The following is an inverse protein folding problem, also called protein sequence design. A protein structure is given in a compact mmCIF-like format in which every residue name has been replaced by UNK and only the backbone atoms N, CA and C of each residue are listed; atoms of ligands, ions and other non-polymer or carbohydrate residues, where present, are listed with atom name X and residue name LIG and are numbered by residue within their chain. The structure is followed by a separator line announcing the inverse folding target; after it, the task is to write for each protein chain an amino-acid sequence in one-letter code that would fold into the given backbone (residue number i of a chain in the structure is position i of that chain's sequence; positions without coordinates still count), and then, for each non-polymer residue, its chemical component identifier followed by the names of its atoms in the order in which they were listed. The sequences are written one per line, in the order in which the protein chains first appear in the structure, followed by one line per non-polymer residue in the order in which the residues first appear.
data_IF_533054844276
#
_entry.id   IF_533054844276
#
_cell.length_a   1.000
_cell.length_b   1.000
_cell.length_c   1.000
_cell.angle_alpha   90.00
_cell.angle_beta   90.00
_cell.angle_gamma   90.00
#
_symmetry.space_group_name_H-M   'P 1'
#
loop_
_entity.id
_entity.type
_entity.pdbx_description
1 polymer ?
#
# COMPACT_ATOMS: atom_id res chain seq x y z
N UNK A 1 -6.60 10.71 -6.46
CA UNK A 1 -5.84 9.67 -8.21
C UNK A 1 -6.42 8.23 -7.58
N UNK A 2 -7.31 7.84 -8.49
CA UNK A 2 -7.15 6.03 -8.82
C UNK A 2 -7.49 5.29 -7.29
N UNK A 3 -9.05 5.76 -6.73
CA UNK A 3 -9.56 5.23 -5.83
C UNK A 3 -9.76 3.69 -5.48
N UNK A 4 -9.83 2.72 -4.11
CA UNK A 4 -9.98 1.62 -4.56
C UNK A 4 -10.79 0.58 -5.47
N UNK A 5 -11.83 1.04 -4.99
CA UNK A 5 -13.34 1.10 -6.39
C UNK A 5 -13.01 0.68 -7.93
N UNK A 6 -11.85 1.05 -7.94
CA UNK A 6 -11.56 0.84 -9.32
C UNK A 6 -10.29 -0.44 -9.39
N UNK A 7 -9.93 -0.62 -8.61
CA UNK A 7 -9.03 -2.18 -8.41
C UNK A 7 -10.40 -2.98 -8.14
N UNK A 8 -11.54 -2.78 -7.27
CA UNK A 8 -12.36 -3.91 -7.38
C UNK A 8 -13.27 -4.38 -8.58
N UNK A 9 -13.46 -3.26 -9.37
CA UNK A 9 -14.18 -2.93 -10.94
C UNK A 9 -13.20 -3.77 -11.73
N UNK A 10 -11.72 -3.71 -12.18
CA UNK A 10 -11.00 -4.96 -12.49
C UNK A 10 -10.96 -6.48 -12.17
N UNK A 11 -11.13 -6.29 -10.95
CA UNK A 11 -10.87 -8.08 -10.83
C UNK A 11 -12.22 -8.77 -11.01
N UNK A 12 -13.31 -7.95 -12.11
CA UNK A 12 -13.96 -8.52 -12.67
C UNK A 12 -13.49 -9.11 -14.43
N UNK A 13 -12.29 -8.34 -14.73
CA UNK A 13 -12.00 -8.95 -15.69
C UNK A 13 -11.02 -9.80 -15.14
N UNK A 14 -10.60 -9.99 -14.50
CA UNK A 14 -8.62 -10.50 -13.94
C UNK A 14 -9.31 -11.84 -12.76
N UNK A 15 -9.47 -12.92 -13.62
CA UNK A 15 -10.20 -13.88 -12.37
C UNK A 15 -9.30 -14.94 -11.20
N UNK A 16 -7.83 -14.68 -11.83
CA UNK A 16 -6.72 -14.89 -10.88
C UNK A 16 -5.85 -13.31 -10.63
N UNK A 17 -6.40 -12.73 -9.77
CA UNK A 17 -6.32 -11.44 -9.19
C UNK A 17 -6.62 -11.26 -7.66
N UNK A 18 -5.81 -10.73 -7.11
CA UNK A 18 -5.99 -10.05 -5.54
C UNK A 18 -5.89 -8.42 -5.73
N UNK A 19 -6.59 -8.04 -4.81
CA UNK A 19 -6.42 -6.33 -4.64
C UNK A 19 -6.22 -6.13 -3.47
N UNK A 20 -5.32 -5.31 -3.24
CA UNK A 20 -4.35 -5.16 -1.93
C UNK A 20 -4.89 -3.77 -1.62
N UNK A 21 -5.10 -2.78 -0.33
CA UNK A 21 -5.56 -2.19 -0.56
C UNK A 21 -4.72 -1.36 1.16
N UNK A 22 -3.95 -0.36 0.78
CA UNK A 22 -3.10 0.37 2.02
C UNK A 22 -4.01 1.65 2.69
N UNK A 23 -4.68 1.12 3.84
CA UNK A 23 -5.61 2.36 4.04
C UNK A 23 -4.87 3.91 4.51
N UNK A 24 -3.89 3.78 4.80
CA UNK A 24 -3.26 5.00 5.79
C UNK A 24 -2.44 6.09 4.92
N UNK A 25 -2.34 4.97 3.45
CA UNK A 25 -1.16 6.31 2.67
C UNK A 25 -2.28 6.95 1.49
N UNK A 26 -1.71 7.59 0.59
CA UNK A 26 -2.26 8.46 -0.93
C UNK A 26 -1.83 7.60 -2.06
N UNK A 27 -1.41 8.07 -3.25
CA UNK A 27 -1.10 7.43 -4.72
C UNK A 27 -0.02 7.15 -4.25
N UNK A 28 0.64 6.12 -5.00
CA UNK A 28 2.09 5.58 -5.70
C UNK A 28 2.23 4.77 -3.90
N UNK A 29 1.86 3.70 -4.01
CA UNK A 29 2.02 2.99 -2.72
C UNK A 29 2.92 2.16 -2.96
N UNK A 30 3.30 1.26 -4.00
CA UNK A 30 4.61 0.84 -4.00
C UNK A 30 6.08 1.38 -3.24
N UNK A 31 6.08 2.40 -3.09
CA UNK A 31 7.27 2.58 -2.24
C UNK A 31 6.83 2.70 -0.88
N UNK A 32 5.90 2.52 -0.52
CA UNK A 32 5.38 2.55 0.94
C UNK A 32 5.39 1.36 2.09
N UNK A 33 5.72 1.82 3.00
CA UNK A 33 6.19 0.67 4.13
C UNK A 33 6.97 -0.85 3.66
N UNK A 34 6.87 -1.86 3.52
CA UNK A 34 6.50 -3.22 2.91
C UNK A 34 5.61 -3.69 1.92
N UNK A 35 5.21 -2.25 0.99
CA UNK A 35 4.95 -2.82 -0.09
C UNK A 35 5.82 -3.19 -0.97
N UNK A 36 6.70 -2.48 -1.22
CA UNK A 36 7.85 -3.06 -2.31
C UNK A 36 8.44 -4.50 -2.29
N UNK A 37 8.65 -5.10 -1.21
CA UNK A 37 8.23 -6.59 -0.43
C UNK A 37 7.22 -7.41 -0.76
N UNK A 38 6.31 -7.15 -0.41
CA UNK A 38 5.28 -7.86 -1.15
C UNK A 38 5.22 -8.01 -2.41
N UNK A 39 5.39 -7.09 -3.27
CA UNK A 39 5.44 -6.99 -5.06
C UNK A 39 6.71 -7.29 -5.44
N UNK A 40 8.16 -7.29 -4.41
CA UNK A 40 9.08 -8.40 -4.97
C UNK A 40 9.22 -9.82 -4.77
N UNK A 41 8.37 -10.26 -3.45
CA UNK A 41 7.61 -11.58 -3.13
C UNK A 41 6.76 -12.05 -4.13
N UNK A 42 5.78 -11.50 -4.70
CA UNK A 42 5.23 -11.84 -5.65
C UNK A 42 5.61 -12.03 -7.74
N UNK A 43 6.63 -11.39 -7.40
CA UNK A 43 7.50 -11.70 -8.88
C UNK A 43 8.37 -12.66 -8.28
N UNK A 44 8.86 -13.09 -7.30
CA UNK A 44 9.55 -14.25 -7.35
C UNK A 44 9.04 -15.54 -7.30
N UNK A 45 7.63 -15.18 -6.34
CA UNK A 45 6.81 -17.21 -6.34
C UNK A 45 5.92 -17.03 -7.38
N UNK A 46 5.84 -16.06 -8.59
CA UNK A 46 4.57 -16.11 -9.68
C UNK A 46 2.84 -16.25 -8.78
N UNK A 47 3.14 -16.19 -7.26
CA UNK A 47 2.15 -16.12 -6.88
C UNK A 47 1.78 -15.24 -5.98
N UNK A 48 0.19 -15.02 -5.39
CA UNK A 48 -0.23 -14.43 -4.17
C UNK A 48 -0.71 -15.11 -3.03
N UNK A 49 -0.76 -16.71 -3.47
CA UNK A 49 -1.51 -17.10 -2.10
C UNK A 49 -0.64 -16.90 -0.95
N UNK A 50 0.86 -17.17 -0.81
CA UNK A 50 1.69 -16.88 0.34
C UNK A 50 1.96 -15.67 0.74
N UNK A 51 1.68 -14.37 0.17
CA UNK A 51 2.22 -13.64 0.64
C UNK A 51 1.72 -12.96 1.49
N UNK A 52 2.44 -12.68 2.78
CA UNK A 52 2.58 -11.77 3.79
C UNK A 52 2.16 -10.28 3.51
N UNK A 53 0.68 -9.93 3.47
CA UNK A 53 0.28 -8.66 3.36
C UNK A 53 0.00 -7.86 4.80
N UNK A 54 -0.12 -8.42 6.06
CA UNK A 54 -0.77 -7.92 7.14
C UNK A 54 -0.08 -6.25 7.97
N UNK A 55 1.39 -6.22 7.34
CA UNK A 55 2.31 -5.63 7.25
C UNK A 55 1.94 -3.79 6.45
N UNK A 56 0.60 -3.99 6.03
CA UNK A 56 -0.12 -3.05 4.96
C UNK A 56 -1.05 -2.42 5.74
N UNK A 57 -1.89 -2.91 7.58
CA UNK A 57 -2.32 -2.16 8.13
C UNK A 57 -1.58 -1.59 9.22
N UNK A 58 0.05 -1.90 9.26
CA UNK A 58 0.86 -1.01 9.81
C UNK A 58 1.21 0.07 9.78
N UNK A 59 1.14 0.72 8.36
CA UNK A 59 1.24 1.36 7.41
C UNK A 59 0.56 2.91 8.48
N UNK A 60 1.20 4.18 8.57
CA UNK A 60 1.31 4.94 9.69
C UNK A 60 0.90 6.30 8.19
N UNK A 61 -0.07 7.06 8.94
CA UNK A 61 -0.87 8.32 8.12
C UNK A 61 1.08 9.12 8.11
N UNK A 62 0.65 9.82 6.86
CA UNK A 62 1.94 10.59 7.07
C UNK A 62 1.03 11.79 7.94
N UNK A 63 2.12 12.64 8.66
CA UNK A 63 1.76 13.84 8.96
C UNK A 63 1.42 14.36 8.21
N UNK A 64 0.50 15.61 8.94
CA UNK A 64 0.05 16.97 8.12
C UNK A 64 1.04 17.97 8.69
N UNK A 65 1.16 18.24 6.97
CA UNK A 65 2.18 19.64 6.88
C UNK A 65 2.11 21.18 7.29
N UNK A 66 2.75 21.23 8.21
CA UNK A 66 2.82 22.55 8.93
C UNK A 66 2.71 24.34 8.48
N UNK A 67 3.94 23.70 7.60
CA UNK A 67 4.89 24.90 6.98
C UNK A 67 5.52 24.13 5.71
N UNK A 68 6.22 25.33 4.99
CA UNK A 68 7.15 24.64 3.79
C UNK A 68 8.36 24.16 4.41
N UNK A 69 8.98 23.90 5.94
CA UNK A 69 9.35 22.76 6.26
C UNK A 69 9.49 21.36 6.62
N UNK A 70 8.51 21.06 5.81
CA UNK A 70 7.66 19.82 6.17
C UNK A 70 6.53 19.79 7.46
N UNK A 71 6.11 18.58 7.86
CA UNK A 71 5.45 17.85 8.81
C UNK A 71 6.66 17.96 10.34
N UNK A 72 5.92 18.27 11.21
CA UNK A 72 6.62 17.74 12.54
C UNK A 72 6.67 16.25 12.41
N UNK A 73 8.32 16.19 12.95
CA UNK A 73 8.96 14.99 13.11
C UNK A 73 8.10 14.62 14.29
N UNK A 74 7.46 13.24 14.25
CA UNK A 74 6.63 12.29 15.38
C UNK A 74 7.87 12.26 16.35
N UNK A 75 7.66 12.53 17.75
CA UNK A 75 8.07 12.17 18.74
C UNK A 75 7.28 11.06 18.87
N UNK A 76 8.79 9.82 19.01
CA UNK A 76 8.25 8.56 19.34
C UNK A 76 7.83 8.74 20.81
N UNK A 77 6.80 7.81 20.95
CA UNK A 77 6.32 8.01 22.21
C UNK A 77 6.11 5.60 22.26
#
# INVERSE_FOLDING_TARGET
VTPPFWGEAMKQHFPNSSHLVAPNTGHNVAPVGCTKDIIADFINTASYEELDVSCLDDIKRPSFFLNTSGPVRSTEE
#
